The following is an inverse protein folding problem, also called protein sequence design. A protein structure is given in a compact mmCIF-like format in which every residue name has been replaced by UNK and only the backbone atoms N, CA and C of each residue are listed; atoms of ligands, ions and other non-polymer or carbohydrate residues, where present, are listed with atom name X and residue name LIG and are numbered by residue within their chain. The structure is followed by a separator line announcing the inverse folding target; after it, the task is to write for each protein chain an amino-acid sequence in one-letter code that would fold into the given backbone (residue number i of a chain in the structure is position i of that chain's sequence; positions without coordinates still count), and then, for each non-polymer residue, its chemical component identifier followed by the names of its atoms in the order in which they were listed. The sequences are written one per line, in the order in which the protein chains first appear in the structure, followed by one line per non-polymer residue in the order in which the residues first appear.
data_IF_835586543931
#
_entry.id   IF_835586543931
#
_cell.length_a   1.000
_cell.length_b   1.000
_cell.length_c   1.000
_cell.angle_alpha   90.00
_cell.angle_beta   90.00
_cell.angle_gamma   90.00
#
_symmetry.space_group_name_H-M   'P 1'
#
loop_
_entity.id
_entity.type
_entity.pdbx_description
1 polymer ?
#
# COMPACT_ATOMS: atom_id res chain seq x y z
N UNK A 1 1.15 -15.06 15.70
CA UNK A 1 2.33 -16.65 15.14
C UNK A 1 3.02 -16.69 14.25
N UNK A 2 3.18 -17.11 13.58
CA UNK A 2 4.30 -17.46 12.27
C UNK A 2 3.15 -18.03 11.48
N UNK A 3 2.62 -17.60 10.47
CA UNK A 3 1.75 -18.72 9.76
C UNK A 3 2.72 -19.64 8.47
N UNK A 4 3.24 -20.81 8.86
CA UNK A 4 3.55 -21.17 8.11
C UNK A 4 4.38 -21.00 6.91
N UNK A 5 2.98 -20.80 6.26
CA UNK A 5 2.53 -20.45 4.57
C UNK A 5 3.26 -19.47 4.60
N UNK A 6 3.50 -18.69 5.20
CA UNK A 6 3.89 -17.19 4.59
C UNK A 6 5.42 -17.46 4.47
N UNK A 7 5.97 -18.13 5.64
CA UNK A 7 7.47 -18.17 4.95
C UNK A 7 7.73 -19.37 3.95
N UNK A 8 6.95 -20.09 3.69
CA UNK A 8 7.07 -20.73 2.34
C UNK A 8 7.34 -20.10 1.24
N UNK A 9 5.86 -19.29 1.17
CA UNK A 9 5.23 -18.45 0.09
C UNK A 9 6.07 -17.43 0.25
N UNK A 10 7.38 -17.34 0.65
CA UNK A 10 8.60 -15.77 0.39
C UNK A 10 9.31 -16.25 0.44
N UNK A 11 9.84 -17.36 0.60
CA UNK A 11 10.74 -18.28 0.24
C UNK A 11 10.92 -18.82 -1.24
N UNK A 12 9.45 -19.06 -1.74
CA UNK A 12 9.27 -20.02 -3.13
C UNK A 12 9.53 -18.53 -4.05
N UNK A 13 8.97 -17.51 -3.66
CA UNK A 13 8.93 -16.13 -4.38
C UNK A 13 10.78 -15.68 -4.46
N UNK A 14 11.45 -15.78 -3.89
CA UNK A 14 12.97 -15.87 -3.34
C UNK A 14 13.42 -16.20 -4.42
N UNK A 15 13.04 -17.32 -4.42
CA UNK A 15 13.81 -18.73 -5.70
C UNK A 15 13.05 -18.53 -7.14
N UNK A 16 12.06 -17.98 -7.26
CA UNK A 16 12.10 -17.49 -8.76
C UNK A 16 12.37 -16.07 -9.11
N UNK A 17 12.74 -15.02 -8.36
CA UNK A 17 13.27 -14.35 -8.26
C UNK A 17 14.93 -14.49 -8.47
N UNK A 18 15.12 -15.35 -7.86
CA UNK A 18 17.00 -15.79 -8.31
C UNK A 18 17.38 -16.35 -9.41
N UNK A 19 16.48 -17.44 -9.40
CA UNK A 19 15.95 -18.04 -11.62
C UNK A 19 16.31 -17.29 -12.23
N UNK A 20 15.60 -16.08 -12.05
CA UNK A 20 15.29 -15.36 -13.67
C UNK A 20 14.36 -15.36 -14.19
N UNK A 21 13.47 -16.35 -13.24
CA UNK A 21 12.00 -16.71 -13.70
C UNK A 21 10.90 -15.52 -13.73
N UNK A 22 10.92 -14.11 -13.35
CA UNK A 22 10.22 -13.64 -12.59
C UNK A 22 9.67 -12.41 -13.74
N UNK A 23 9.01 -13.10 -14.63
CA UNK A 23 8.13 -12.55 -15.83
C UNK A 23 6.94 -11.37 -15.23
N UNK A 24 7.24 -10.20 -14.59
CA UNK A 24 6.15 -8.83 -14.15
C UNK A 24 5.08 -8.75 -15.34
N UNK A 25 4.10 -9.00 -15.12
CA UNK A 25 2.69 -8.81 -16.55
C UNK A 25 2.67 -7.08 -15.81
N UNK A 26 3.43 -6.52 -16.17
CA UNK A 26 2.68 -4.82 -15.84
C UNK A 26 1.86 -4.70 -16.95
N UNK A 27 0.92 -3.54 -15.98
CA UNK A 27 -0.71 -2.94 -16.65
C UNK A 27 -0.53 -1.80 -16.09
N UNK A 28 -1.57 -0.63 -16.85
CA UNK A 28 -1.92 0.53 -16.28
C UNK A 28 -3.13 0.09 -15.54
N UNK A 29 -3.16 0.18 -13.54
CA UNK A 29 -3.93 -0.12 -13.04
C UNK A 29 -4.42 1.75 -12.10
N UNK A 30 -5.42 1.81 -11.80
CA UNK A 30 -5.29 3.12 -10.69
C UNK A 30 -4.86 2.66 -9.49
N UNK A 31 -4.62 3.32 -8.89
CA UNK A 31 -4.11 3.44 -7.21
C UNK A 31 -4.96 2.87 -6.44
N UNK A 32 -6.15 3.84 -6.32
CA UNK A 32 -7.44 3.13 -5.76
C UNK A 32 -7.87 1.75 -5.75
N UNK A 33 -7.77 0.92 -6.90
CA UNK A 33 -8.13 -0.09 -6.91
C UNK A 33 -7.51 -1.13 -6.71
N UNK A 34 -5.90 -0.94 -6.79
CA UNK A 34 -4.98 -1.89 -6.29
C UNK A 34 -5.36 -1.70 -4.75
N UNK A 35 -5.47 -0.90 -4.19
CA UNK A 35 -5.24 -0.52 -2.46
C UNK A 35 -6.21 -0.64 -2.10
N UNK A 36 -7.23 -0.84 -2.65
CA UNK A 36 -8.87 -1.31 -2.09
C UNK A 36 -8.88 -2.96 -2.78
N UNK A 37 -8.00 -2.84 -3.22
CA UNK A 37 -8.03 -4.76 -3.29
C UNK A 37 -7.54 -5.22 -1.90
N UNK A 38 -6.19 -4.86 -1.95
CA UNK A 38 -5.33 -5.43 -0.63
C UNK A 38 -6.04 -5.26 0.68
N UNK A 39 -7.25 -4.14 0.78
CA UNK A 39 -8.13 -4.01 2.02
C UNK A 39 -8.95 -4.45 1.83
N UNK A 40 -9.60 -5.19 1.17
CA UNK A 40 -10.57 -6.07 1.07
C UNK A 40 -10.24 -7.58 1.92
N UNK A 41 -8.82 -7.59 1.04
CA UNK A 41 -8.21 -8.78 1.97
C UNK A 41 -7.91 -8.90 3.15
N UNK A 42 -7.88 -7.43 3.35
CA UNK A 42 -7.34 -7.65 5.18
C UNK A 42 -8.60 -7.44 6.20
N UNK A 43 -9.79 -6.70 5.80
CA UNK A 43 -10.99 -6.93 6.44
C UNK A 43 -10.98 -7.94 7.63
N UNK A 44 -11.13 -9.02 6.80
CA UNK A 44 -11.05 -10.05 7.99
C UNK A 44 -9.87 -10.16 9.28
N UNK A 45 -8.94 -9.72 9.12
CA UNK A 45 -8.08 -9.90 10.04
C UNK A 45 -8.04 -8.27 10.84
N UNK A 46 -8.67 -7.39 10.08
CA UNK A 46 -8.41 -5.89 11.12
C UNK A 46 -9.35 -5.98 12.68
N UNK A 47 -10.24 -6.81 12.65
CA UNK A 47 -10.96 -6.77 13.85
C UNK A 47 -11.43 -6.02 14.64
N UNK A 48 -12.14 -5.10 13.70
CA UNK A 48 -12.84 -3.44 14.17
C UNK A 48 -12.16 -2.40 14.14
N UNK A 49 -10.73 -2.63 13.76
CA UNK A 49 -9.74 -1.37 13.43
C UNK A 49 -9.94 -0.68 12.11
N UNK A 50 -9.60 0.63 12.37
CA UNK A 50 -9.99 0.94 10.82
C UNK A 50 -8.85 1.74 10.24
N UNK A 51 -8.64 1.58 8.91
CA UNK A 51 -7.48 2.10 8.42
C UNK A 51 -7.89 3.59 8.08
N UNK A 52 -7.33 4.19 8.06
CA UNK A 52 -7.43 5.85 7.63
C UNK A 52 -6.62 5.89 6.48
N UNK A 53 -7.17 6.04 4.82
CA UNK A 53 -5.85 6.12 4.26
C UNK A 53 -6.44 7.63 3.46
N UNK A 54 -4.71 8.50 2.93
CA UNK A 54 -4.64 9.65 2.42
C UNK A 54 -4.09 9.09 1.30
N UNK A 55 -5.00 8.64 0.43
CA UNK A 55 -4.22 8.52 -1.22
C UNK A 55 -4.22 9.65 -1.63
N UNK A 56 -3.27 10.11 -2.96
CA UNK A 56 -3.02 11.08 -3.56
C UNK A 56 -4.73 11.11 -4.58
N UNK A 57 -5.26 11.79 -5.76
CA UNK A 57 -5.36 11.47 -6.89
C UNK A 57 -6.50 10.29 -7.09
N UNK A 58 -7.38 10.03 -7.19
CA UNK A 58 -8.42 8.67 -7.08
C UNK A 58 -8.02 8.10 -8.81
N UNK A 59 -7.60 8.93 -9.74
CA UNK A 59 -7.31 8.32 -10.93
C UNK A 59 -5.94 8.14 -10.96
N UNK A 60 -4.79 8.43 -10.11
CA UNK A 60 -3.51 8.04 -10.44
C UNK A 60 -3.13 6.77 -10.94
N UNK A 61 -2.60 6.65 -12.15
CA UNK A 61 -2.32 5.32 -12.87
C UNK A 61 -1.41 4.91 -12.11
N UNK A 62 -0.77 3.31 -11.86
CA UNK A 62 0.34 3.28 -11.49
C UNK A 62 0.75 1.74 -12.59
N UNK A 63 1.59 1.58 -13.28
CA UNK A 63 2.69 0.68 -14.05
C UNK A 63 3.06 -0.31 -13.20
N UNK A 64 2.24 -1.24 -12.81
CA UNK A 64 2.52 -2.55 -12.54
C UNK A 64 2.13 -3.88 -12.56
N UNK A 65 2.28 -4.86 -11.74
CA UNK A 65 2.16 -6.42 -11.99
C UNK A 65 0.73 -6.19 -10.43
N UNK A 66 -0.43 -6.43 -11.09
CA UNK A 66 -1.16 -6.12 -10.04
C UNK A 66 -1.08 -7.07 -8.83
N UNK A 67 -1.33 -8.17 -9.29
CA UNK A 67 -1.75 -9.17 -7.93
C UNK A 67 -0.26 -9.45 -7.04
N UNK A 68 0.93 -9.00 -7.60
CA UNK A 68 2.41 -8.50 -7.16
C UNK A 68 2.31 -7.80 -6.19
N UNK A 69 1.49 -6.65 -6.52
CA UNK A 69 1.73 -5.47 -6.03
C UNK A 69 0.63 -5.28 -4.81
N UNK A 70 -0.31 -5.89 -5.46
CA UNK A 70 -1.47 -6.62 -4.10
C UNK A 70 -0.74 -6.81 -3.06
N UNK A 71 -0.25 -8.03 -3.21
CA UNK A 71 0.79 -8.73 -2.26
C UNK A 71 1.69 -8.01 -1.47
N UNK A 72 2.74 -6.91 -1.81
CA UNK A 72 3.28 -5.68 -1.39
C UNK A 72 2.63 -5.10 -0.48
N UNK A 73 1.63 -4.53 -0.89
CA UNK A 73 0.30 -4.06 0.15
C UNK A 73 -0.25 -4.58 1.23
N UNK A 74 -0.41 -6.07 0.92
CA UNK A 74 -1.04 -6.45 2.00
C UNK A 74 0.23 -6.83 3.16
N UNK A 75 1.35 -7.28 2.77
CA UNK A 75 2.81 -7.51 3.35
C UNK A 75 2.75 -6.34 4.46
N UNK A 76 3.18 -4.95 3.34
CA UNK A 76 3.08 -3.77 4.20
C UNK A 76 2.18 -3.12 5.32
N UNK A 77 1.22 -3.50 5.17
CA UNK A 77 -0.02 -3.28 5.89
C UNK A 77 -0.18 -4.10 6.95
N UNK A 78 -0.49 -5.59 7.00
CA UNK A 78 -0.44 -6.38 8.08
C UNK A 78 0.83 -5.76 9.42
N UNK A 79 2.20 -5.91 8.37
CA UNK A 79 3.39 -5.27 9.74
C UNK A 79 3.01 -4.00 10.23
N UNK A 80 2.10 -2.69 9.37
CA UNK A 80 1.80 -1.43 10.24
C UNK A 80 1.05 -1.88 10.88
N UNK A 81 0.01 -2.76 10.76
CA UNK A 81 -1.16 -2.73 12.03
C UNK A 81 -0.56 -3.71 13.08
N UNK A 82 0.44 -4.91 13.16
CA UNK A 82 1.37 -5.67 14.08
C UNK A 82 2.22 -4.57 14.81
N UNK A 83 2.51 -3.81 14.39
CA UNK A 83 4.09 -2.83 14.87
C UNK A 83 3.64 -1.68 14.89
N UNK A 84 2.48 -0.46 14.23
CA UNK A 84 2.55 0.59 14.37
C UNK A 84 2.46 1.00 15.93
N UNK A 85 2.25 0.67 17.26
CA UNK A 85 1.75 0.77 18.17
C UNK A 85 0.81 1.64 18.41
N UNK A 86 0.82 2.82 19.69
CA UNK A 86 -0.36 3.71 19.94
C UNK A 86 0.11 4.49 19.47
N UNK A 87 0.92 4.90 18.87
CA UNK A 87 1.15 6.30 17.77
C UNK A 87 1.06 6.35 16.22
N UNK A 88 0.64 5.34 15.87
CA UNK A 88 0.12 4.95 14.34
C UNK A 88 -0.67 5.72 13.79
N UNK A 89 -1.67 6.62 14.71
CA UNK A 89 -2.62 7.12 14.47
C UNK A 89 -2.92 8.26 14.01
N UNK A 90 -1.70 9.00 13.44
CA UNK A 90 -1.77 10.30 13.44
C UNK A 90 -0.88 11.31 12.66
N UNK A 91 0.01 10.62 12.00
CA UNK A 91 1.28 11.39 11.32
C UNK A 91 0.94 11.96 9.61
N UNK A 92 -0.02 12.54 9.44
CA UNK A 92 -0.05 13.48 8.25
C UNK A 92 1.08 13.86 7.79
N UNK A 93 1.89 12.82 6.69
CA UNK A 93 2.65 13.45 5.75
C UNK A 93 2.30 14.15 4.88
N UNK A 94 1.63 15.73 5.02
CA UNK A 94 1.66 16.73 4.11
C UNK A 94 2.73 16.92 3.68
N UNK A 95 2.56 16.08 2.64
CA UNK A 95 3.61 16.50 1.18
C UNK A 95 3.17 18.35 0.82
N UNK A 96 4.02 19.17 0.60
CA UNK A 96 3.71 20.42 0.89
C UNK A 96 3.42 20.82 -0.80
N UNK A 97 2.02 21.11 -0.40
CA UNK A 97 1.83 22.50 -1.66
C UNK A 97 1.09 23.82 -0.91
N UNK A 98 1.94 24.51 -0.18
CA UNK A 98 1.79 26.01 0.17
C UNK A 98 2.50 26.60 -1.56
N UNK A 99 1.36 27.06 -1.67
CA UNK A 99 1.62 27.79 -3.00
C UNK A 99 1.97 29.46 -1.98
N UNK A 100 2.63 30.15 -2.10
CA UNK A 100 2.70 31.44 -1.64
C UNK A 100 2.14 32.33 -2.77
N UNK A 101 0.75 32.46 -3.01
CA UNK A 101 0.79 33.36 -4.04
C UNK A 101 -1.09 33.87 -4.04
N UNK A 102 -1.62 33.61 -2.74
CA UNK A 102 -2.30 34.83 -2.78
C UNK A 102 -2.63 35.43 -1.36
N UNK A 103 -1.15 36.46 -1.39
CA UNK A 103 -1.52 37.82 -0.90
C UNK A 103 -1.50 39.24 -1.85
N UNK A 104 -2.80 39.29 -2.28
CA UNK A 104 -2.99 40.96 -2.41
C UNK A 104 -4.47 41.01 -2.56
N UNK A 105 -4.24 41.79 -1.23
CA UNK A 105 -5.41 42.20 -0.78
C UNK A 105 -5.22 43.89 -1.56
N UNK A 106 -6.03 44.31 -2.44
CA UNK A 106 -5.58 45.24 -3.34
C UNK A 106 -7.46 45.93 -2.89
N UNK A 107 -7.71 46.39 -2.14
CA UNK A 107 -7.95 48.05 -2.59
C UNK A 107 -9.08 48.38 -2.71
#
# INVERSE_FOLDING_TARGET
MLNTTRLVNNLLDMARIQSGGFNLHKEWLTLEEVVGSALRMLEPGLGGQHIHLALPDPLLLVHVDGPLFERVLINLLENALKYAGPQAANRHYGAGRRSPAAARRVG
#
